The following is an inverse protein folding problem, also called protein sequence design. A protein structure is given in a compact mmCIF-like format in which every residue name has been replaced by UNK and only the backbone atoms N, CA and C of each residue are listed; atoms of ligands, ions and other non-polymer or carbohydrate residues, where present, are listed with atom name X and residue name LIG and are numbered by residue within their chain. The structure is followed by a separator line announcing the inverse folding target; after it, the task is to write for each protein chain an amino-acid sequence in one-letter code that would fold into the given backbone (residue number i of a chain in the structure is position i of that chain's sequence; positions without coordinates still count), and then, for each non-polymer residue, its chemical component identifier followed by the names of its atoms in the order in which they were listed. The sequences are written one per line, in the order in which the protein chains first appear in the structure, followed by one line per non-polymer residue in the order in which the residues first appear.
data_IF_313521928433
#
_entry.id   IF_313521928433
#
_cell.length_a   1.000
_cell.length_b   1.000
_cell.length_c   1.000
_cell.angle_alpha   90.00
_cell.angle_beta   90.00
_cell.angle_gamma   90.00
#
_symmetry.space_group_name_H-M   'P 1'
#
loop_
_entity.id
_entity.type
_entity.pdbx_description
1 polymer ?
#
# COMPACT_ATOMS: atom_id res chain seq x y z
N UNK A 1 19.21 -19.99 -10.18
CA UNK A 1 18.38 -19.99 -9.06
C UNK A 1 19.09 -19.08 -8.36
N UNK A 2 19.10 -17.42 -8.09
CA UNK A 2 19.44 -16.26 -7.55
C UNK A 2 18.62 -16.63 -6.39
N UNK A 3 20.06 -16.59 -5.25
CA UNK A 3 19.75 -16.94 -4.49
C UNK A 3 19.09 -16.17 -3.08
N UNK A 4 18.18 -16.61 -1.77
CA UNK A 4 17.45 -15.96 -1.37
C UNK A 4 18.24 -14.87 -0.42
N UNK A 5 17.79 -13.36 -0.78
CA UNK A 5 18.44 -12.60 0.07
C UNK A 5 18.13 -12.78 1.78
N UNK A 6 18.90 -12.93 2.24
CA UNK A 6 18.87 -13.23 3.68
C UNK A 6 18.10 -12.05 4.76
N UNK A 7 17.74 -11.84 5.57
CA UNK A 7 17.57 -10.72 6.41
C UNK A 7 18.37 -9.82 6.65
N UNK A 8 19.92 -10.55 7.28
CA UNK A 8 20.88 -9.44 7.69
C UNK A 8 20.96 -8.74 6.26
N UNK A 9 20.92 -9.36 4.81
CA UNK A 9 21.39 -8.22 4.35
C UNK A 9 20.22 -7.01 3.87
N UNK A 10 18.74 -7.21 4.27
CA UNK A 10 18.10 -5.77 4.19
C UNK A 10 18.70 -4.62 4.79
N UNK A 11 19.27 -4.98 5.96
CA UNK A 11 19.99 -3.80 6.16
C UNK A 11 20.94 -2.70 5.40
N UNK A 12 21.27 -3.37 4.26
CA UNK A 12 22.09 -2.81 3.40
C UNK A 12 21.64 -1.61 2.68
N UNK A 13 20.11 -1.87 2.55
CA UNK A 13 19.34 -1.17 1.39
C UNK A 13 18.78 -0.09 2.17
N UNK A 14 18.63 -0.18 3.75
CA UNK A 14 17.94 1.06 4.64
C UNK A 14 18.70 2.49 4.17
N UNK A 15 17.79 3.02 3.69
CA UNK A 15 18.50 4.55 3.57
C UNK A 15 18.81 5.03 4.96
N UNK A 16 20.31 5.57 4.61
CA UNK A 16 21.25 5.85 5.46
C UNK A 16 20.67 7.12 6.11
N UNK A 17 19.98 8.16 5.13
CA UNK A 17 19.44 9.43 5.16
C UNK A 17 18.36 9.52 4.10
N UNK A 18 17.23 10.42 4.73
CA UNK A 18 16.02 10.65 3.93
C UNK A 18 16.42 12.30 3.98
N UNK A 19 16.00 13.20 3.36
CA UNK A 19 16.06 14.79 2.94
C UNK A 19 14.05 15.48 2.42
N UNK A 20 13.92 16.09 3.98
CA UNK A 20 12.46 15.97 2.99
C UNK A 20 12.87 17.47 3.08
N UNK A 21 11.98 18.38 1.81
CA UNK A 21 11.96 19.73 1.41
C UNK A 21 10.39 20.01 1.43
N UNK A 22 10.18 20.66 2.44
CA UNK A 22 8.74 21.19 2.47
C UNK A 22 8.38 22.61 1.80
N UNK A 23 7.47 23.20 1.31
CA UNK A 23 7.43 24.63 1.60
C UNK A 23 5.85 24.85 1.87
N UNK A 24 6.30 25.51 3.74
CA UNK A 24 5.32 25.68 4.35
C UNK A 24 3.77 26.22 3.63
N UNK A 25 4.18 27.63 2.79
CA UNK A 25 2.96 27.73 2.45
C UNK A 25 2.08 26.82 1.60
N UNK A 26 2.66 25.92 0.99
CA UNK A 26 1.93 25.18 0.09
C UNK A 26 0.76 24.40 1.46
N UNK A 27 1.96 23.88 2.38
CA UNK A 27 1.79 22.78 3.27
C UNK A 27 0.24 23.49 4.66
N UNK A 28 0.14 24.68 4.55
CA UNK A 28 -0.30 25.33 5.12
C UNK A 28 -1.82 25.18 4.67
N UNK A 29 -1.72 25.86 3.48
CA UNK A 29 -2.88 25.98 2.83
C UNK A 29 -3.78 26.89 3.15
N UNK A 30 -5.17 26.50 3.51
CA UNK A 30 -6.79 27.13 4.10
C UNK A 30 -6.84 26.24 5.64
N UNK A 31 -6.04 25.18 6.08
CA UNK A 31 -6.01 24.41 7.39
C UNK A 31 -5.21 25.33 8.15
N UNK A 32 -4.17 25.70 7.72
CA UNK A 32 -3.00 26.64 8.49
C UNK A 32 -1.81 25.85 9.34
N UNK A 33 -1.29 26.73 10.61
CA UNK A 33 -0.12 25.56 10.68
C UNK A 33 -0.37 24.32 11.24
N UNK A 34 -1.87 23.90 11.23
CA UNK A 34 -1.84 22.69 12.13
C UNK A 34 -1.57 21.47 10.83
N UNK A 35 -1.78 22.03 9.73
CA UNK A 35 -0.75 20.90 8.54
C UNK A 35 0.35 20.24 8.66
N UNK A 36 1.11 20.92 9.54
CA UNK A 36 2.59 20.56 9.66
C UNK A 36 2.55 19.45 11.13
N UNK A 37 1.51 19.34 11.16
CA UNK A 37 1.63 18.20 12.28
C UNK A 37 1.14 16.99 11.72
N UNK A 38 1.15 17.22 11.14
CA UNK A 38 0.40 15.52 10.15
C UNK A 38 1.86 14.81 9.80
N UNK A 39 1.14 13.40 9.20
CA UNK A 39 2.11 13.10 8.86
C UNK A 39 2.32 12.13 7.27
N UNK A 40 3.70 12.01 6.82
CA UNK A 40 3.56 11.49 5.18
C UNK A 40 4.00 9.87 5.80
N UNK A 41 3.65 9.13 4.91
CA UNK A 41 3.58 7.33 4.66
C UNK A 41 4.18 7.72 3.31
N UNK A 42 4.96 6.37 2.86
CA UNK A 42 5.61 6.38 1.44
C UNK A 42 6.53 4.24 1.82
N UNK A 43 6.18 4.15 0.58
CA UNK A 43 6.85 2.52 0.27
C UNK A 43 8.08 3.10 -0.71
N UNK A 44 9.24 2.85 0.28
CA UNK A 44 10.71 2.53 -0.56
C UNK A 44 10.81 0.95 -1.04
N UNK A 45 11.04 0.29 -2.01
CA UNK A 45 11.68 -0.52 -2.89
C UNK A 45 13.03 -0.91 -3.23
N UNK A 46 13.73 -1.73 -3.29
CA UNK A 46 15.04 -1.43 -3.86
C UNK A 46 14.63 -2.88 -4.76
N UNK A 47 14.65 -2.99 -5.61
CA UNK A 47 14.46 -4.01 -7.17
C UNK A 47 15.87 -3.54 -7.40
N UNK A 48 16.12 -5.10 -8.36
CA UNK A 48 17.10 -5.66 -9.67
C UNK A 48 16.44 -6.51 -10.45
N UNK A 49 16.29 -5.77 -11.31
CA UNK A 49 15.53 -6.16 -12.81
C UNK A 49 14.00 -6.90 -12.28
N UNK A 50 13.33 -6.41 -11.90
CA UNK A 50 12.08 -6.76 -11.10
C UNK A 50 11.82 -7.89 -10.04
N UNK A 51 13.31 -7.88 -9.39
CA UNK A 51 13.35 -8.91 -8.13
C UNK A 51 13.38 -7.72 -7.03
N UNK A 52 12.39 -7.96 -6.46
CA UNK A 52 12.88 -7.37 -4.98
C UNK A 52 13.56 -7.27 -3.87
N UNK A 53 14.65 -6.92 -3.79
CA UNK A 53 15.89 -6.87 -2.64
C UNK A 53 15.00 -6.58 -1.03
N UNK A 54 14.66 -5.22 -0.86
CA UNK A 54 14.11 -4.91 -0.01
C UNK A 54 12.42 -3.94 0.29
N UNK A 55 11.98 -3.89 0.96
CA UNK A 55 11.13 -3.19 0.85
C UNK A 55 10.20 -2.15 2.03
N UNK A 56 9.86 -0.99 2.36
CA UNK A 56 9.93 -0.51 3.36
C UNK A 56 9.00 0.67 3.74
N UNK A 57 8.05 0.52 4.62
CA UNK A 57 7.17 1.41 4.62
C UNK A 57 7.27 2.26 5.71
N UNK A 58 7.71 3.68 5.36
CA UNK A 58 7.72 4.67 6.24
C UNK A 58 7.24 5.32 6.17
N UNK A 59 6.72 5.75 7.93
CA UNK A 59 5.55 6.59 8.26
C UNK A 59 6.75 7.70 9.08
N UNK A 60 6.56 9.14 8.56
CA UNK A 60 7.40 10.36 9.67
C UNK A 60 6.48 11.55 9.35
N UNK A 61 6.89 12.02 10.28
CA UNK A 61 6.39 13.63 10.31
C UNK A 61 7.41 14.67 9.56
N UNK A 62 6.21 15.42 8.75
CA UNK A 62 7.19 16.47 7.96
C UNK A 62 8.33 17.37 8.22
N UNK A 63 8.38 17.44 9.19
CA UNK A 63 10.18 17.92 10.03
C UNK A 63 11.30 17.02 9.33
N UNK A 64 10.76 15.72 8.91
CA UNK A 64 11.75 14.33 9.11
C UNK A 64 12.19 13.49 10.05
N UNK A 65 11.48 13.80 11.21
CA UNK A 65 11.50 13.19 12.12
C UNK A 65 10.59 11.69 12.23
N UNK A 66 11.00 10.65 11.98
CA UNK A 66 10.63 8.92 11.77
C UNK A 66 9.73 8.84 13.01
N UNK A 67 9.04 8.37 12.62
CA UNK A 67 7.80 7.44 13.50
C UNK A 67 7.95 6.24 13.44
N UNK A 68 8.47 5.52 12.10
CA UNK A 68 8.12 4.34 12.59
C UNK A 68 8.67 4.10 11.00
N UNK A 69 9.23 2.77 10.89
CA UNK A 69 9.76 1.59 9.71
C UNK A 69 9.18 0.53 9.83
N UNK A 70 8.48 -0.09 8.80
CA UNK A 70 8.02 -1.55 8.65
C UNK A 70 8.95 -2.07 7.39
N UNK A 71 9.66 -3.11 8.40
CA UNK A 71 10.24 -4.46 7.10
C UNK A 71 8.77 -5.09 6.73
N UNK A 72 8.00 -4.41 4.92
CA UNK A 72 7.55 -5.36 4.52
C UNK A 72 7.90 -6.25 3.85
N UNK A 73 9.23 -6.70 3.15
CA UNK A 73 9.29 -7.66 2.18
C UNK A 73 9.39 -9.01 2.44
N UNK A 74 9.28 -9.13 4.24
CA UNK A 74 9.23 -10.76 4.46
C UNK A 74 7.31 -11.05 4.86
N UNK A 75 6.27 -10.09 4.92
CA UNK A 75 5.28 -9.84 5.24
C UNK A 75 4.73 -11.18 4.24
N UNK A 76 4.85 -11.90 3.20
CA UNK A 76 3.99 -12.94 2.18
C UNK A 76 5.34 -14.06 1.89
N UNK A 77 6.04 -14.29 3.15
CA UNK A 77 7.25 -15.00 2.64
C UNK A 77 8.62 -14.56 2.05
N UNK A 78 8.79 -13.37 2.17
CA UNK A 78 9.76 -12.50 1.21
C UNK A 78 8.77 -12.23 -0.13
N UNK A 79 9.66 -10.92 -0.97
CA UNK A 79 9.26 -10.06 -1.72
C UNK A 79 7.95 -9.69 -2.03
N UNK A 80 7.34 -9.06 -0.72
CA UNK A 80 6.43 -8.71 -0.66
C UNK A 80 6.55 -6.79 -0.80
N UNK A 81 6.17 -6.01 -1.82
CA UNK A 81 6.25 -4.73 -1.48
C UNK A 81 4.49 -4.23 -1.72
N UNK A 82 4.32 -3.09 -1.22
CA UNK A 82 3.18 -2.55 -1.09
C UNK A 82 3.19 -1.45 -2.46
N UNK A 83 1.95 -1.29 -3.71
CA UNK A 83 1.74 -1.23 -4.63
C UNK A 83 0.66 -0.02 -4.53
N UNK A 84 -0.45 0.09 -3.56
CA UNK A 84 -1.27 0.58 -2.92
C UNK A 84 -0.96 0.96 -1.63
N UNK A 85 -1.47 2.33 -1.26
CA UNK A 85 -1.22 2.76 0.13
C UNK A 85 -2.26 4.14 0.30
N UNK A 86 -3.70 4.02 0.98
CA UNK A 86 -4.52 4.40 1.12
C UNK A 86 -4.75 4.62 2.68
N UNK A 87 -4.58 5.54 3.23
CA UNK A 87 -5.30 6.13 4.70
C UNK A 87 -6.60 5.39 4.99
N UNK A 88 -7.12 4.83 5.62
CA UNK A 88 -8.37 4.18 5.94
C UNK A 88 -8.74 5.33 7.44
N UNK A 89 -8.03 5.53 8.30
CA UNK A 89 -8.14 6.45 9.51
C UNK A 89 -7.25 6.83 9.98
N UNK A 90 -7.39 7.70 10.64
CA UNK A 90 -6.00 8.62 11.29
C UNK A 90 -4.87 7.35 12.17
N UNK A 91 -5.37 6.10 12.24
CA UNK A 91 -4.42 5.13 12.65
C UNK A 91 -4.04 3.57 11.83
N UNK A 92 -4.87 3.65 10.94
CA UNK A 92 -4.61 2.28 9.95
C UNK A 92 -4.41 3.37 8.67
N UNK A 93 -3.80 2.26 8.00
CA UNK A 93 -3.26 2.52 6.07
C UNK A 93 -4.35 0.92 5.33
N UNK A 94 -4.78 0.95 4.59
CA UNK A 94 -4.95 0.21 3.52
C UNK A 94 -4.29 0.06 2.22
N UNK A 95 -3.86 -1.04 1.98
CA UNK A 95 -2.21 -1.54 1.61
C UNK A 95 -2.73 -2.92 0.91
N UNK A 96 -2.14 -2.82 -0.70
CA UNK A 96 -2.15 -3.51 -1.57
C UNK A 96 -0.83 -4.15 -1.77
N UNK A 97 -1.01 -5.68 -1.83
CA UNK A 97 1.01 -5.82 -1.90
C UNK A 97 0.82 -6.74 -3.11
N UNK A 98 2.46 -6.70 -3.71
CA UNK A 98 2.57 -7.61 -4.64
C UNK A 98 3.39 -8.73 -4.27
N UNK A 99 3.89 -9.59 -5.03
CA UNK A 99 4.59 -10.55 -4.57
C UNK A 99 5.86 -11.13 -6.00
N UNK A 100 6.75 -9.80 -6.55
CA UNK A 100 7.45 -9.81 -7.61
C UNK A 100 7.06 -10.61 -8.56
N UNK A 101 6.08 -11.04 -9.34
CA UNK A 101 5.89 -11.64 -10.59
C UNK A 101 4.95 -11.28 -11.31
N UNK A 102 3.71 -11.16 -10.65
CA UNK A 102 2.64 -10.70 -11.40
C UNK A 102 1.42 -9.56 -10.76
N UNK A 103 2.29 -8.32 -9.96
CA UNK A 103 1.49 -7.78 -9.38
C UNK A 103 0.22 -7.89 -8.27
N UNK A 104 0.20 -9.38 -8.15
CA UNK A 104 -0.78 -9.93 -7.15
C UNK A 104 -0.35 -10.63 -5.71
N UNK A 105 -0.74 -9.78 -4.94
CA UNK A 105 -1.03 -10.25 -3.56
C UNK A 105 -1.51 -10.09 -2.80
N UNK A 106 -1.31 -10.38 -1.15
CA UNK A 106 -2.28 -10.11 -0.33
C UNK A 106 -2.77 -8.58 0.30
N UNK A 107 -3.72 -8.14 0.46
CA UNK A 107 -3.97 -6.55 0.86
C UNK A 107 -4.38 -6.70 2.60
N UNK A 108 -3.94 -5.62 3.10
CA UNK A 108 -3.77 -5.17 4.75
C UNK A 108 -4.55 -4.62 4.72
N UNK A 109 -4.83 -4.52 6.09
CA UNK A 109 -5.11 -3.51 7.00
C UNK A 109 -3.96 -3.28 7.65
N UNK A 110 -2.99 -2.03 7.86
CA UNK A 110 -2.02 -1.74 9.15
C UNK A 110 -2.74 -0.62 10.08
N UNK A 111 -2.45 -1.27 11.28
CA UNK A 111 -2.46 -0.38 12.35
C UNK A 111 -1.40 -0.03 12.78
N UNK A 112 -0.57 1.43 12.27
CA UNK A 112 0.26 1.56 12.35
C UNK A 112 1.00 2.54 13.66
N UNK A 113 0.16 2.18 14.74
CA UNK A 113 0.68 3.13 16.33
C UNK A 113 0.98 1.40 16.79
N UNK A 114 0.12 0.30 16.50
CA UNK A 114 0.58 -0.90 17.29
C UNK A 114 1.39 -1.72 16.46
N UNK A 115 1.16 -1.47 15.00
CA UNK A 115 2.34 -1.97 13.92
C UNK A 115 1.58 -3.57 14.07
N UNK A 116 0.56 -3.43 13.66
CA UNK A 116 -0.58 -4.85 13.54
C UNK A 116 -1.09 -4.93 11.80
N UNK A 117 -0.41 -5.63 11.37
CA UNK A 117 -1.10 -5.91 9.84
C UNK A 117 -2.13 -7.27 9.97
N UNK A 118 -3.01 -6.67 9.37
CA UNK A 118 -4.21 -7.79 9.68
C UNK A 118 -4.63 -8.06 7.98
N UNK A 119 -4.12 -9.31 7.60
CA UNK A 119 -4.95 -9.87 6.04
C UNK A 119 -6.50 -9.74 5.83
N UNK A 120 -6.32 -9.25 5.11
CA UNK A 120 -8.06 -8.76 4.32
C UNK A 120 -8.35 -9.73 3.27
N UNK A 121 -9.55 -10.04 3.36
CA UNK A 121 -10.22 -10.97 2.13
C UNK A 121 -9.67 -12.42 2.33
N UNK A 122 -9.96 -12.82 3.29
CA UNK A 122 -9.38 -14.49 4.15
C UNK A 122 -8.00 -14.73 3.33
N UNK A 123 -7.01 -13.38 3.18
CA UNK A 123 -5.88 -13.64 2.78
C UNK A 123 -6.14 -14.18 1.01
N UNK A 124 -7.15 -14.08 0.66
CA UNK A 124 -7.10 -13.95 -1.12
C UNK A 124 -6.29 -12.71 -1.98
N UNK A 125 -4.96 -13.32 -2.53
CA UNK A 125 -4.81 -13.02 -3.78
C UNK A 125 -5.25 -12.18 -4.75
N UNK A 126 -4.71 -10.64 -4.67
CA UNK A 126 -5.38 -9.76 -6.12
C UNK A 126 -4.75 -8.53 -6.44
N UNK A 127 -5.17 -8.29 -7.22
CA UNK A 127 -4.18 -6.88 -7.91
C UNK A 127 -3.81 -5.71 -6.87
N UNK A 128 -2.68 -5.69 -6.55
CA UNK A 128 -2.35 -4.34 -6.02
C UNK A 128 -2.21 -3.27 -6.09
N UNK A 129 -2.15 -2.74 -7.58
CA UNK A 129 -2.20 -1.72 -7.85
C UNK A 129 -3.05 -0.55 -7.05
N UNK A 130 -4.49 -0.86 -7.00
CA UNK A 130 -5.42 0.09 -6.67
C UNK A 130 -5.98 -0.82 -5.34
N UNK A 131 -6.07 -0.48 -4.51
CA UNK A 131 -7.23 -0.80 -3.22
C UNK A 131 -7.89 0.63 -2.82
N UNK A 132 -9.04 0.69 -2.46
CA UNK A 132 -9.89 1.34 -1.94
C UNK A 132 -10.91 0.96 -0.60
N UNK A 133 -11.34 1.38 0.49
CA UNK A 133 -12.49 1.02 1.26
C UNK A 133 -13.76 1.70 -0.04
N UNK A 134 -14.60 0.59 1.03
CA UNK A 134 -15.84 1.42 0.14
C UNK A 134 -16.42 2.18 0.78
N UNK A 135 -17.32 3.26 0.29
CA UNK A 135 -17.91 4.10 1.49
C UNK A 135 -18.93 3.74 2.22
N UNK A 136 -19.41 2.45 1.77
CA UNK A 136 -20.48 1.65 2.81
C UNK A 136 -19.55 0.02 2.70
N UNK A 137 -20.29 -0.23 4.40
CA UNK A 137 -19.87 -1.68 4.79
C UNK A 137 -18.49 -1.81 4.78
N UNK A 138 -18.45 -3.27 4.84
CA UNK A 138 -16.59 -3.84 5.30
C UNK A 138 -16.43 -4.01 4.12
N UNK A 139 -16.14 -3.36 2.41
CA UNK A 139 -15.66 -4.23 1.36
C UNK A 139 -14.64 -2.86 1.13
N UNK A 140 -14.36 -3.76 0.41
CA UNK A 140 -13.01 -3.07 -0.22
C UNK A 140 -13.34 -3.20 -2.34
N UNK A 141 -12.95 -2.38 -2.66
CA UNK A 141 -12.69 -1.92 -4.03
C UNK A 141 -11.47 -2.42 -4.39
N UNK A 142 -11.22 -3.39 -5.90
CA UNK A 142 -9.45 -3.10 -6.35
C UNK A 142 -9.71 -3.67 -8.02
N UNK A 143 -8.50 -3.36 -8.68
CA UNK A 143 -9.14 -4.23 -9.56
C UNK A 143 -9.57 -5.54 -9.63
N UNK A 144 -10.62 -6.08 -10.79
CA UNK A 144 -10.86 -7.09 -11.25
C UNK A 144 -9.90 -8.38 -11.33
N UNK A 145 -9.55 -9.92 -10.96
CA UNK A 145 -8.55 -10.29 -11.28
C UNK A 145 -8.91 -10.82 -13.07
N UNK A 146 -10.78 -11.23 -13.28
CA UNK A 146 -10.84 -12.21 -13.79
C UNK A 146 -11.07 -11.30 -15.22
N UNK A 147 -11.47 -10.16 -15.42
CA UNK A 147 -11.31 -9.62 -17.03
C UNK A 147 -10.57 -8.01 -16.60
N UNK A 148 -10.16 -7.93 -17.92
CA UNK A 148 -9.04 -6.60 -18.02
C UNK A 148 -10.34 -5.71 -17.98
N UNK A 149 -10.11 -4.46 -17.28
CA UNK A 149 -11.25 -3.92 -17.51
C UNK A 149 -11.85 -3.61 -16.53
N UNK A 150 -11.66 -4.09 -15.01
CA UNK A 150 -13.22 -4.55 -14.04
C UNK A 150 -12.64 -4.12 -13.29
N UNK A 151 -13.56 -3.31 -12.52
CA UNK A 151 -13.45 -3.63 -10.29
C UNK A 151 -13.98 -4.57 -9.85
N UNK A 152 -13.61 -4.98 -8.78
CA UNK A 152 -14.30 -5.64 -8.16
C UNK A 152 -14.59 -5.59 -6.90
N UNK A 153 -15.77 -5.40 -5.92
CA UNK A 153 -16.22 -5.71 -4.75
C UNK A 153 -16.13 -6.31 -3.70
N UNK A 154 -15.46 -6.38 -2.78
CA UNK A 154 -15.01 -7.52 -2.05
C UNK A 154 -15.49 -7.00 -0.69
N UNK A 155 -15.78 -8.70 0.24
CA UNK A 155 -16.24 -8.12 1.62
C UNK A 155 -14.36 -8.81 2.07
N UNK A 156 -14.59 -7.14 2.66
CA UNK A 156 -12.96 -7.42 3.21
C UNK A 156 -12.42 -7.87 4.10
N UNK A 157 -13.51 -9.07 4.88
CA UNK A 157 -13.28 -10.38 6.01
C UNK A 157 -13.21 -11.73 5.29
N UNK A 158 -14.09 -11.89 4.39
CA UNK A 158 -14.19 -13.16 3.79
C UNK A 158 -13.76 -13.62 2.12
N UNK A 159 -13.27 -12.41 1.73
CA UNK A 159 -13.02 -12.03 0.35
C UNK A 159 -14.00 -12.55 -0.64
N UNK A 160 -15.69 -12.55 -0.52
CA UNK A 160 -16.62 -12.54 -1.45
C UNK A 160 -16.70 -11.66 -2.13
N UNK A 161 -16.44 -12.18 -3.31
CA UNK A 161 -17.12 -11.21 -4.05
C UNK A 161 -18.19 -10.48 -4.43
N UNK A 162 -19.21 -9.61 -3.68
CA UNK A 162 -20.00 -8.72 -4.04
C UNK A 162 -21.25 -7.99 -5.27
N UNK A 163 -19.68 -7.69 -5.95
CA UNK A 163 -19.62 -6.85 -7.75
C UNK A 163 -18.87 -6.80 -8.29
N UNK A 164 -18.75 -6.97 -9.63
CA UNK A 164 -18.42 -6.82 -10.43
C UNK A 164 -18.99 -5.49 -11.10
N UNK A 165 -17.89 -4.94 -11.81
CA UNK A 165 -17.94 -3.51 -12.65
C UNK A 165 -17.03 -3.82 -13.93
N UNK A 166 -17.58 -3.43 -15.31
CA UNK A 166 -16.69 -3.48 -16.38
C UNK A 166 -16.67 -2.30 -16.47
N UNK A 167 -15.71 -1.80 -16.55
CA UNK A 167 -15.30 0.09 -17.05
C UNK A 167 -14.85 0.42 -18.26
N UNK A 168 -14.55 -0.65 -19.14
CA UNK A 168 -14.74 -0.57 -20.73
C UNK A 168 -15.90 -0.26 -21.24
N UNK A 169 -15.97 0.85 -22.19
CA UNK A 169 -14.56 1.44 -22.85
C UNK A 169 -14.03 2.90 -22.23
N UNK A 170 -14.81 2.81 -21.22
CA UNK A 170 -14.57 4.68 -20.32
C UNK A 170 -13.57 4.45 -19.44
N UNK A 171 -12.90 3.53 -18.91
CA UNK A 171 -11.72 3.92 -18.61
C UNK A 171 -10.56 2.64 -18.88
N UNK A 172 -9.54 3.33 -19.59
CA UNK A 172 -8.17 2.35 -19.78
C UNK A 172 -7.14 1.96 -18.86
N UNK A 173 -7.49 2.58 -17.50
CA UNK A 173 -6.09 2.35 -16.78
C UNK A 173 -7.47 2.22 -15.39
N UNK A 174 -7.14 1.21 -15.13
CA UNK A 174 -8.40 0.63 -13.84
C UNK A 174 -7.64 1.03 -12.63
N UNK A 175 -6.24 1.24 -12.58
CA UNK A 175 -5.77 1.20 -11.51
C UNK A 175 -5.18 2.95 -10.44
N UNK A 176 -6.44 3.78 -11.08
CA UNK A 176 -6.41 4.88 -10.81
C UNK A 176 -7.94 5.81 -10.46
N UNK A 177 -8.76 4.99 -10.20
CA UNK A 177 -10.43 5.17 -10.26
C UNK A 177 -10.78 5.33 -9.03
N UNK A 178 -11.23 6.36 -8.44
CA UNK A 178 -11.57 6.61 -7.26
C UNK A 178 -12.99 6.02 -7.10
N UNK A 179 -13.70 5.14 -6.54
CA UNK A 179 -14.73 4.65 -6.49
C UNK A 179 -15.21 4.90 -4.69
N UNK A 180 -16.51 5.56 -4.74
CA UNK A 180 -17.27 6.21 -3.79
C UNK A 180 -18.39 5.43 -3.69
#
# INVERSE_FOLDING_TARGET
RKGAIHRNDIIKYIPKKIKITTKPYLLHGEIGSQASEGLIAFNLVYADNFTYGSSLLVIMRLDGTLEKVYDTYDLQGGNTHFCALKLRNPSTFLLGGDTNTSELGYQYMLDWKRGAFTKLANGTSANCHDIQWAYDGDNIWQPGNTSKGSLELKDATTGKEIKNINIAPFAKDINHIGLI
#
